data_IF_564475622021
#
_entry.id   IF_564475622021
#
_cell.length_a   1.000
_cell.length_b   1.000
_cell.length_c   1.000
_cell.angle_alpha   90.00
_cell.angle_beta   90.00
_cell.angle_gamma   90.00
#
_symmetry.space_group_name_H-M   'P 1'
#
loop_
_entity.id
_entity.type
_entity.pdbx_description
1 polymer ?
#
# COMPACT_ATOMS: atom_id res chain seq x y z
N UNK A 1 -3.67 -10.39 1.64
CA UNK A 1 -3.19 -11.09 2.99
C UNK A 1 -1.67 -11.27 3.61
N UNK A 2 -1.14 -10.99 4.40
CA UNK A 2 -0.02 -11.48 5.13
C UNK A 2 -0.37 -12.00 6.20
N UNK A 3 0.62 -13.31 6.80
CA UNK A 3 0.77 -13.84 7.66
C UNK A 3 2.09 -13.25 8.62
N UNK A 4 1.05 -12.72 10.12
CA UNK A 4 1.96 -12.38 11.35
C UNK A 4 2.14 -13.04 12.72
N UNK A 5 3.33 -12.96 13.44
CA UNK A 5 3.25 -13.62 14.33
C UNK A 5 3.54 -11.93 15.18
N UNK A 6 3.13 -12.04 16.65
CA UNK A 6 2.88 -10.69 17.25
C UNK A 6 3.64 -11.04 18.65
N UNK A 7 4.35 -10.31 19.27
CA UNK A 7 4.98 -10.83 20.91
C UNK A 7 3.71 -10.17 21.79
N UNK A 8 4.45 -10.52 23.14
CA UNK A 8 3.45 -10.60 24.50
C UNK A 8 3.33 -9.08 24.44
N UNK A 9 3.51 -7.75 23.45
CA UNK A 9 3.32 -6.60 23.85
C UNK A 9 2.69 -6.02 22.42
N UNK A 10 2.59 -6.88 21.24
CA UNK A 10 1.02 -6.89 20.61
C UNK A 10 1.72 -5.99 19.17
N UNK A 11 3.33 -6.36 19.20
CA UNK A 11 4.58 -5.59 17.89
C UNK A 11 4.57 -6.93 17.04
N UNK A 12 4.55 -6.98 15.95
CA UNK A 12 4.75 -7.83 14.79
C UNK A 12 6.08 -8.13 15.08
N UNK A 13 6.78 -9.33 14.98
CA UNK A 13 8.21 -9.68 15.13
C UNK A 13 8.19 -10.29 13.98
N UNK A 14 7.17 -11.21 13.08
CA UNK A 14 7.23 -11.74 12.10
C UNK A 14 6.80 -11.05 11.16
N UNK A 15 6.66 -11.62 9.59
CA UNK A 15 5.86 -11.86 8.49
C UNK A 15 6.19 -12.80 7.40
N UNK A 16 5.29 -13.66 6.87
CA UNK A 16 4.83 -14.57 6.51
C UNK A 16 4.07 -14.24 5.00
N UNK A 17 4.56 -14.59 4.20
CA UNK A 17 3.28 -14.99 2.62
C UNK A 17 2.91 -16.01 2.76
N UNK A 18 3.27 -17.02 3.52
CA UNK A 18 2.56 -18.60 3.81
C UNK A 18 1.96 -18.61 5.07
N UNK A 19 0.76 -19.26 5.54
CA UNK A 19 0.68 -19.96 6.88
C UNK A 19 1.52 -20.28 7.55
N UNK A 20 1.89 -20.27 8.75
CA UNK A 20 3.20 -20.85 9.19
C UNK A 20 2.29 -21.20 10.82
N UNK A 21 2.98 -22.52 11.47
CA UNK A 21 2.25 -22.52 12.91
C UNK A 21 2.47 -21.17 14.15
N UNK A 22 3.81 -20.26 13.39
CA UNK A 22 4.11 -19.28 14.53
C UNK A 22 3.74 -18.13 14.00
N UNK A 23 2.65 -18.01 12.50
CA UNK A 23 1.73 -16.76 12.21
C UNK A 23 0.40 -16.92 12.25
N UNK A 24 -0.02 -16.95 13.28
CA UNK A 24 -1.42 -17.10 13.32
C UNK A 24 -2.41 -16.22 13.13
N UNK A 25 -1.93 -14.59 12.77
CA UNK A 25 -2.97 -13.82 12.76
C UNK A 25 -2.46 -12.78 11.41
N UNK A 26 -3.51 -12.70 10.61
CA UNK A 26 -3.25 -12.17 9.22
C UNK A 26 -4.17 -10.30 9.39
N UNK A 27 -2.93 -9.79 8.20
CA UNK A 27 -2.99 -8.68 7.97
C UNK A 27 -2.91 -8.31 6.94
N UNK A 28 -3.65 -7.06 6.18
CA UNK A 28 -3.51 -6.71 4.57
C UNK A 28 -1.96 -5.72 4.54
N UNK A 29 -1.63 -6.33 3.44
CA UNK A 29 -0.50 -6.30 2.89
C UNK A 29 -0.27 -4.89 2.76
N UNK A 30 -1.13 -3.82 2.92
CA UNK A 30 -1.18 -2.23 2.53
C UNK A 30 -1.49 -1.82 4.11
N UNK A 31 -1.36 -2.73 5.22
CA UNK A 31 -1.62 -2.47 6.62
C UNK A 31 -0.19 -1.21 6.39
N UNK A 32 -0.49 -0.01 7.39
CA UNK A 32 0.81 0.60 7.94
C UNK A 32 1.62 0.50 9.45
N UNK A 33 1.03 -0.95 9.68
CA UNK A 33 2.06 -1.69 10.47
C UNK A 33 2.90 -2.76 10.14
N UNK A 34 2.78 -2.93 8.72
CA UNK A 34 3.51 -4.11 8.17
C UNK A 34 4.60 -3.37 7.86
N UNK A 35 4.52 -1.83 6.89
CA UNK A 35 5.37 -1.13 6.33
C UNK A 35 6.46 -0.99 7.51
N UNK A 36 5.55 -0.50 8.95
CA UNK A 36 6.75 0.14 10.12
C UNK A 36 7.71 -1.41 10.40
N UNK A 37 6.92 -2.82 10.55
CA UNK A 37 7.92 -3.89 10.89
C UNK A 37 8.95 -3.54 9.88
N UNK A 38 8.78 -3.28 8.71
CA UNK A 38 9.61 -3.98 7.86
C UNK A 38 10.43 -2.36 7.54
N UNK A 39 10.17 -1.42 7.71
CA UNK A 39 11.20 -0.24 8.30
C UNK A 39 12.10 -0.42 9.45
N UNK A 40 11.74 -1.25 10.51
CA UNK A 40 12.11 -1.28 12.11
C UNK A 40 13.52 -1.94 11.32
N UNK A 41 13.28 -2.69 10.58
CA UNK A 41 14.63 -3.89 10.33
C UNK A 41 15.79 -3.08 9.51
N UNK A 42 15.06 -2.13 9.04
CA UNK A 42 16.00 -1.37 7.96
C UNK A 42 16.89 -0.01 7.85
N UNK A 43 16.02 0.37 9.59
CA UNK A 43 17.09 1.10 10.46
C UNK A 43 16.23 2.95 10.07
N UNK A 44 16.66 3.86 10.61
CA UNK A 44 15.33 5.15 10.71
C UNK A 44 15.81 5.68 9.46
N UNK A 45 16.22 5.51 8.25
CA UNK A 45 15.76 5.65 6.83
C UNK A 45 14.84 5.25 6.12
N UNK A 46 14.35 3.73 6.45
CA UNK A 46 12.78 2.99 6.45
C UNK A 46 11.90 3.60 7.42
N UNK A 47 11.78 4.34 8.64
CA UNK A 47 10.26 4.98 9.04
C UNK A 47 10.19 5.69 8.48
N UNK A 48 11.30 6.84 8.08
CA UNK A 48 10.66 8.19 7.05
C UNK A 48 10.48 7.08 5.78
N UNK A 49 11.10 6.19 4.99
CA UNK A 49 10.27 5.69 3.71
C UNK A 49 8.91 4.96 4.03
N UNK A 50 8.39 4.54 4.85
CA UNK A 50 7.39 3.91 5.73
C UNK A 50 6.55 5.45 5.28
N UNK A 51 6.93 6.43 6.51
CA UNK A 51 6.51 7.36 6.37
C UNK A 51 5.94 8.58 5.13
N UNK A 52 6.89 8.34 4.43
CA UNK A 52 6.63 9.10 2.97
C UNK A 52 5.73 8.25 1.66
N UNK A 53 5.82 6.97 1.95
CA UNK A 53 4.71 5.90 1.38
C UNK A 53 3.32 6.04 1.36
N UNK A 54 3.14 6.25 2.92
CA UNK A 54 1.46 6.68 3.76
C UNK A 54 1.59 7.74 3.11
N UNK A 55 2.42 9.08 3.40
CA UNK A 55 1.84 10.41 2.87
C UNK A 55 1.10 10.61 1.54
N UNK A 56 2.54 9.65 0.75
CA UNK A 56 2.37 10.17 -0.99
C UNK A 56 1.07 9.28 -0.92
N UNK A 57 0.32 8.04 -0.50
CA UNK A 57 -1.23 8.03 -0.81
C UNK A 57 -2.08 9.19 -0.39
N UNK A 58 -1.82 9.70 0.27
CA UNK A 58 -3.14 11.09 0.77
C UNK A 58 -2.69 12.25 -0.88
N UNK A 59 -1.23 12.03 -1.03
CA UNK A 59 -1.04 13.02 -1.68
C UNK A 59 -1.98 12.77 -3.54
N UNK A 60 -2.55 11.18 -3.79
CA UNK A 60 -2.50 10.83 -4.45
C UNK A 60 -4.29 11.26 -4.46
N UNK A 61 -5.08 10.69 -2.97
CA UNK A 61 -6.15 11.17 -3.37
C UNK A 61 -6.78 12.69 -3.18
N UNK A 62 -5.87 13.35 -2.57
CA UNK A 62 -5.79 14.90 -3.05
C UNK A 62 -5.74 15.49 -4.29
N UNK A 63 -4.81 14.72 -5.08
CA UNK A 63 -4.45 15.17 -6.51
C UNK A 63 -6.07 14.86 -7.67
N UNK A 64 -6.61 13.37 -6.87
CA UNK A 64 -7.70 12.86 -7.59
C UNK A 64 -9.09 14.07 -7.19
N UNK A 65 -9.25 13.95 -6.04
CA UNK A 65 -9.76 15.44 -5.55
C UNK A 65 -10.14 16.56 -6.29
N UNK A 66 -9.14 16.94 -6.81
CA UNK A 66 -8.51 18.45 -7.25
C UNK A 66 -8.70 18.06 -8.90
N UNK A 67 -8.45 17.42 -9.39
CA UNK A 67 -8.79 16.61 -10.57
C UNK A 67 -10.13 16.93 -10.90
N UNK A 68 -11.06 16.05 -9.91
CA UNK A 68 -12.66 15.78 -10.36
C UNK A 68 -13.39 17.11 -10.22
N UNK A 69 -13.25 18.05 -8.90
CA UNK A 69 -13.32 19.75 -8.39
C UNK A 69 -12.93 20.60 -9.75
N UNK A 70 -11.48 20.10 -11.00
CA UNK A 70 -11.46 20.41 -11.82
C UNK A 70 -10.38 22.32 -11.78
N UNK A 71 -10.36 22.07 -9.91
CA UNK A 71 -9.26 23.35 -9.80
C UNK A 71 -7.87 23.30 -10.36
N UNK A 72 -7.46 21.22 -10.77
CA UNK A 72 -5.89 21.33 -11.09
C UNK A 72 -6.50 20.81 -12.21
N UNK A 73 -5.81 20.81 -13.55
CA UNK A 73 -5.90 20.17 -14.78
C UNK A 73 -4.74 19.07 -14.97
N UNK A 74 -4.76 18.25 -15.21
CA UNK A 74 -3.87 17.07 -15.22
C UNK A 74 -2.25 17.91 -16.48
N UNK A 75 -3.11 18.48 -17.44
CA UNK A 75 -2.09 19.20 -18.18
C UNK A 75 -1.06 20.16 -17.80
N UNK A 76 -1.61 20.74 -16.29
CA UNK A 76 -1.00 21.70 -15.28
C UNK A 76 0.34 21.03 -14.79
N UNK A 77 0.37 19.85 -14.54
CA UNK A 77 1.23 19.15 -13.73
C UNK A 77 2.94 19.19 -14.73
N UNK A 78 3.81 19.33 -14.10
CA UNK A 78 5.01 19.05 -15.16
C UNK A 78 5.18 17.86 -15.61
N UNK A 79 5.84 17.95 -17.14
CA UNK A 79 5.47 16.47 -17.76
C UNK A 79 6.00 15.60 -16.31
N UNK A 80 7.27 15.59 -16.02
CA UNK A 80 7.81 14.47 -14.69
C UNK A 80 7.11 13.72 -13.90
N UNK A 81 5.52 14.56 -13.32
CA UNK A 81 4.50 14.33 -12.81
C UNK A 81 3.73 13.96 -13.43
N UNK A 82 3.61 13.98 -14.82
CA UNK A 82 2.20 13.28 -15.26
C UNK A 82 2.83 11.86 -15.63
N UNK A 83 3.75 11.56 -16.31
CA UNK A 83 4.49 10.21 -16.53
C UNK A 83 4.16 9.42 -15.08
N UNK A 84 4.59 10.32 -14.04
CA UNK A 84 4.57 9.24 -12.70
C UNK A 84 3.06 8.81 -12.50
N UNK A 85 2.62 10.09 -12.41
CA UNK A 85 0.86 10.00 -12.26
C UNK A 85 0.32 8.47 -13.31
N UNK A 86 0.69 8.49 -14.67
CA UNK A 86 0.22 7.61 -15.07
C UNK A 86 0.72 5.88 -14.71
N UNK A 87 2.18 5.78 -15.05
CA UNK A 87 3.17 4.77 -14.59
C UNK A 87 1.87 4.41 -13.08
N UNK A 88 1.87 4.97 -12.21
CA UNK A 88 0.97 4.55 -11.04
C UNK A 88 -0.15 4.28 -11.11
N UNK A 89 -0.88 4.64 -12.21
CA UNK A 89 -2.44 4.95 -12.15
C UNK A 89 -2.59 3.16 -13.03
N UNK A 90 -1.52 3.21 -13.76
CA UNK A 90 -1.12 1.70 -15.00
C UNK A 90 -1.09 0.41 -13.40
N UNK A 91 -0.25 0.75 -12.21
CA UNK A 91 0.21 -0.04 -11.83
C UNK A 91 -0.99 -0.15 -10.83
N UNK A 92 -1.96 0.31 -10.11
CA UNK A 92 -3.28 0.29 -9.69
C UNK A 92 -4.28 -0.83 -10.16
N UNK A 93 -4.54 0.00 -11.43
CA UNK A 93 -5.68 -0.68 -12.19
C UNK A 93 -5.17 -2.30 -12.30
N UNK A 94 -3.78 -2.85 -12.70
CA UNK A 94 -3.49 -4.15 -12.99
C UNK A 94 -3.58 -5.08 -11.49
N UNK A 95 -3.43 -4.30 -10.21
CA UNK A 95 -3.44 -4.75 -9.03
C UNK A 95 -5.11 -5.03 -8.59
N UNK A 96 -5.75 -4.03 -9.08
CA UNK A 96 -7.48 -4.14 -9.42
C UNK A 96 -7.82 -5.34 -9.44
N UNK A 97 -7.31 -5.52 -11.27
CA UNK A 97 -7.50 -6.43 -12.36
C UNK A 97 -7.65 -8.10 -11.52
N UNK A 98 -6.41 -8.14 -10.42
CA UNK A 98 -5.77 -9.28 -10.09
C UNK A 98 -6.73 -9.83 -8.65
N UNK A 99 -7.72 -9.17 -8.40
CA UNK A 99 -9.29 -9.51 -7.41
C UNK A 99 -10.07 -9.83 -7.78
N UNK A 100 -10.85 -9.45 -9.38
CA UNK A 100 -11.19 -10.71 -9.87
C UNK A 100 -10.94 -12.10 -10.41
N UNK A 101 -10.80 -12.60 -9.34
CA UNK A 101 -10.15 -14.34 -9.20
C UNK A 101 -11.59 -14.72 -9.23
N UNK A 102 -11.27 -15.78 -10.86
CA UNK A 102 -12.91 -16.42 -11.20
C UNK A 102 -12.89 -16.98 -10.15
N UNK A 103 -14.39 -17.12 -9.19
CA UNK A 103 -15.32 -17.43 -8.81
C UNK A 103 -16.78 -17.22 -8.73
N UNK A 104 -17.06 -17.59 -9.53
CA UNK A 104 -18.45 -17.49 -9.59
C UNK A 104 -19.30 -18.49 -9.34
N UNK A 105 -19.14 -18.47 -7.42
CA UNK A 105 -19.98 -19.22 -6.81
C UNK A 105 -20.91 -18.38 -5.64
N UNK A 106 -22.20 -19.07 -6.19
CA UNK A 106 -23.24 -18.66 -4.84
C UNK A 106 -23.38 -19.77 -4.07
N UNK A 107 -23.15 -19.10 -3.09
CA UNK A 107 -24.17 -19.92 -1.71
C UNK A 107 -23.79 -18.48 -0.68
#
# INVERSE_FOLDING_TARGET
MLYIKRNARGEIVMLSKEPSPECNDTIAADSPEVFAFLAQQTGQSAQMVASDLAFVRVVEDMLEVLLEKGVLSFTDLPAAAQSKVMERKSLRAKNDVNLISDDGGII
#
